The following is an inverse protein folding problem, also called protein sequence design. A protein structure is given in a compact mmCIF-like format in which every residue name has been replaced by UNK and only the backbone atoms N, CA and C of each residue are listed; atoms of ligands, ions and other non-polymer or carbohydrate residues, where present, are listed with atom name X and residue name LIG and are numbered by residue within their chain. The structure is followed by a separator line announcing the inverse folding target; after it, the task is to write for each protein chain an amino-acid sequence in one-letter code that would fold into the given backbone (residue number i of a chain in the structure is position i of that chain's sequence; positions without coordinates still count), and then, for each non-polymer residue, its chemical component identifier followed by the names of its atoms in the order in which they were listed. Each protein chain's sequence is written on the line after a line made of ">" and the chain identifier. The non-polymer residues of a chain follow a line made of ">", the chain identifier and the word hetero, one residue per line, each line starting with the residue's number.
data_IF_924109077775
#
_entry.id   IF_924109077775
#
_cell.length_a   1.000
_cell.length_b   1.000
_cell.length_c   1.000
_cell.angle_alpha   90.00
_cell.angle_beta   90.00
_cell.angle_gamma   90.00
#
_symmetry.space_group_name_H-M   'P 1'
#
loop_
_entity.id
_entity.type
_entity.pdbx_description
1 polymer ?
#
# COMPACT_ATOMS: atom_id res chain seq x y z
N UNK A 1 22.13 13.41 31.99
CA UNK A 1 22.22 11.93 30.60
C UNK A 1 21.23 10.90 31.88
N UNK A 2 19.78 10.99 31.56
CA UNK A 2 19.21 9.82 32.32
C UNK A 2 18.78 8.94 31.22
N UNK A 3 19.48 8.04 30.74
CA UNK A 3 19.10 6.86 30.20
C UNK A 3 18.30 5.54 31.04
N UNK A 4 17.04 5.75 30.58
CA UNK A 4 16.18 4.94 31.18
C UNK A 4 16.76 3.23 30.64
N UNK A 5 16.72 2.91 32.01
CA UNK A 5 16.98 1.42 32.12
C UNK A 5 15.92 0.49 31.51
N UNK A 6 16.70 -0.05 29.86
CA UNK A 6 16.09 -0.32 28.86
C UNK A 6 15.67 -2.13 29.81
N UNK A 7 13.76 -2.37 29.91
CA UNK A 7 14.05 -3.27 30.79
C UNK A 7 13.80 -4.28 29.35
N UNK A 8 14.02 -5.98 29.57
CA UNK A 8 13.97 -7.01 28.87
C UNK A 8 12.71 -7.12 27.94
N UNK A 9 11.39 -6.83 28.94
CA UNK A 9 9.67 -6.18 28.31
C UNK A 9 9.86 -5.16 27.17
N UNK A 10 10.66 -3.88 27.09
CA UNK A 10 10.94 -2.93 26.27
C UNK A 10 11.93 -3.53 24.69
N UNK A 11 12.72 -4.53 25.37
CA UNK A 11 13.56 -5.12 24.13
C UNK A 11 12.72 -5.90 23.42
N UNK A 12 11.82 -6.56 23.91
CA UNK A 12 10.93 -7.71 23.60
C UNK A 12 9.76 -6.74 22.77
N UNK A 13 9.19 -5.45 23.35
CA UNK A 13 8.49 -4.63 22.09
C UNK A 13 8.88 -3.98 21.28
N UNK A 14 10.06 -3.61 21.50
CA UNK A 14 11.16 -2.83 19.99
C UNK A 14 11.07 -3.53 19.37
N UNK A 15 11.93 -5.19 19.71
CA UNK A 15 11.74 -6.02 18.39
C UNK A 15 10.55 -6.51 17.79
N UNK A 16 9.73 -6.62 18.33
CA UNK A 16 8.37 -7.13 17.71
C UNK A 16 7.91 -5.96 17.11
N UNK A 17 7.65 -4.61 17.41
CA UNK A 17 7.27 -3.75 16.03
C UNK A 17 8.38 -3.58 15.21
N UNK A 18 9.59 -3.94 15.48
CA UNK A 18 10.66 -3.64 14.31
C UNK A 18 9.54 -4.39 12.95
N UNK A 19 9.79 -6.18 13.57
CA UNK A 19 9.55 -7.38 13.22
C UNK A 19 7.83 -6.55 12.13
N UNK A 20 6.87 -5.97 13.40
CA UNK A 20 5.50 -5.77 12.24
C UNK A 20 5.78 -5.03 11.05
N UNK A 21 6.53 -3.77 11.33
CA UNK A 21 7.21 -2.65 10.23
C UNK A 21 7.66 -3.19 9.16
N UNK A 22 8.95 -4.35 9.38
CA UNK A 22 9.38 -4.86 8.74
C UNK A 22 8.44 -6.25 7.51
N UNK A 23 7.38 -6.64 7.96
CA UNK A 23 6.25 -7.24 7.08
C UNK A 23 5.49 -6.76 6.77
N UNK A 24 4.77 -5.10 7.32
CA UNK A 24 4.31 -4.64 6.18
C UNK A 24 4.92 -3.92 5.15
N UNK A 25 6.19 -3.42 5.03
CA UNK A 25 7.20 -2.92 4.23
C UNK A 25 7.31 -3.91 3.18
N UNK A 26 7.70 -5.54 3.41
CA UNK A 26 7.35 -5.95 2.59
C UNK A 26 6.00 -6.01 1.75
N UNK A 27 4.92 -6.39 2.53
CA UNK A 27 3.27 -6.09 1.75
C UNK A 27 3.32 -5.37 1.01
N UNK A 28 3.84 -3.61 1.21
CA UNK A 28 3.83 -3.28 0.26
C UNK A 28 4.35 -2.69 -0.64
N UNK A 29 5.77 -3.84 -0.23
CA UNK A 29 6.88 -3.63 -1.80
C UNK A 29 6.52 -4.75 -3.20
N UNK A 30 5.85 -5.39 -2.01
CA UNK A 30 5.40 -7.24 -3.19
C UNK A 30 3.99 -6.45 -3.44
N UNK A 31 3.20 -6.54 -2.99
CA UNK A 31 1.60 -6.57 -3.37
C UNK A 31 1.73 -5.54 -4.55
N UNK A 32 0.70 -5.89 -5.62
CA UNK A 32 1.08 -4.74 -6.45
C UNK A 32 -0.45 -3.62 -6.24
N UNK A 33 0.20 -2.39 -6.69
CA UNK A 33 -0.26 -1.41 -6.39
C UNK A 33 -2.39 -2.06 -7.15
N UNK A 34 -3.54 -2.37 -5.96
CA UNK A 34 -4.94 -2.47 -6.42
C UNK A 34 -5.53 -1.39 -7.33
N UNK A 35 -5.77 -1.92 -8.17
CA UNK A 35 -6.42 -0.62 -9.05
C UNK A 35 -7.39 -0.89 -8.27
N UNK A 36 -7.51 0.23 -7.97
CA UNK A 36 -9.22 0.89 -6.73
C UNK A 36 -9.28 2.26 -7.59
N UNK A 37 -10.25 1.54 -8.48
CA UNK A 37 -11.41 2.69 -8.71
C UNK A 37 -12.51 3.27 -7.90
N UNK A 38 -11.75 4.59 -7.11
CA UNK A 38 -12.30 5.41 -5.87
C UNK A 38 -13.78 5.80 -6.38
N UNK A 39 -14.69 4.65 -6.57
CA UNK A 39 -16.41 5.12 -6.68
C UNK A 39 -16.77 5.47 -8.08
N UNK A 40 -15.75 4.76 -9.39
CA UNK A 40 -16.11 4.69 -10.48
C UNK A 40 -16.19 2.98 -10.82
N UNK A 41 -17.36 2.71 -11.20
CA UNK A 41 -18.33 1.45 -11.42
C UNK A 41 -16.59 0.49 -12.02
N UNK A 42 -17.03 -1.25 -12.19
CA UNK A 42 -15.96 -1.99 -12.37
C UNK A 42 -15.12 -2.14 -13.36
N UNK A 43 -15.65 -1.41 -14.56
CA UNK A 43 -15.26 -0.83 -15.92
C UNK A 43 -14.46 -0.01 -15.96
N UNK A 44 -14.04 1.04 -14.96
CA UNK A 44 -13.02 1.51 -14.95
C UNK A 44 -11.92 1.31 -14.52
N UNK A 45 -10.71 1.41 -15.49
CA UNK A 45 -9.26 1.37 -14.85
C UNK A 45 -8.82 2.63 -14.59
N UNK A 46 -7.97 3.34 -13.45
CA UNK A 46 -7.77 4.21 -13.06
C UNK A 46 -6.33 3.79 -12.62
N UNK A 47 -5.43 4.83 -13.27
CA UNK A 47 -3.83 4.48 -13.29
C UNK A 47 -3.42 5.95 -12.91
N UNK A 48 -2.78 5.94 -11.62
CA UNK A 48 -1.66 7.11 -11.52
C UNK A 48 -0.60 7.00 -12.25
N UNK A 49 -0.65 8.23 -12.79
CA UNK A 49 0.23 9.04 -13.65
C UNK A 49 1.44 9.92 -12.65
N UNK A 50 2.68 9.67 -13.00
CA UNK A 50 3.93 10.35 -12.47
C UNK A 50 4.02 11.73 -12.21
N UNK A 51 3.10 12.78 -13.00
CA UNK A 51 2.92 14.07 -13.06
C UNK A 51 1.26 14.16 -13.74
N UNK A 52 0.21 15.52 -12.63
CA UNK A 52 -0.72 15.41 -13.12
C UNK A 52 -1.77 14.41 -12.61
N UNK A 53 -3.11 15.16 -12.88
CA UNK A 53 -4.31 14.00 -11.99
C UNK A 53 -4.33 12.62 -12.37
N UNK A 54 -4.80 12.13 -11.73
CA UNK A 54 -4.55 10.20 -12.28
C UNK A 54 -5.82 10.36 -13.54
N UNK A 55 -5.28 9.52 -14.32
CA UNK A 55 -5.98 9.12 -15.23
C UNK A 55 -7.32 8.09 -15.68
N UNK A 56 -8.85 8.16 -15.63
CA UNK A 56 -9.59 7.18 -15.75
C UNK A 56 -10.22 6.68 -16.71
N UNK A 57 -9.80 5.49 -17.13
CA UNK A 57 -10.67 4.95 -18.65
C UNK A 57 -11.54 4.07 -18.54
N UNK A 58 -12.70 4.11 -19.16
CA UNK A 58 -13.58 2.97 -19.04
C UNK A 58 -13.30 2.08 -20.06
N UNK A 59 -12.86 0.95 -19.97
CA UNK A 59 -12.80 0.16 -21.11
C UNK A 59 -14.24 -0.66 -21.39
N UNK A 60 -14.70 -0.10 -22.88
CA UNK A 60 -15.81 -0.64 -23.49
C UNK A 60 -15.44 -1.65 -24.37
N UNK A 61 -15.72 -3.22 -23.92
CA UNK A 61 -15.60 -4.39 -24.20
C UNK A 61 -16.35 -4.51 -26.03
N UNK A 62 -15.25 -3.74 -26.85
CA UNK A 62 -15.62 -3.56 -28.39
C UNK A 62 -15.91 -5.03 -28.95
N UNK A 63 -16.51 -6.13 -28.44
CA UNK A 63 -17.03 -7.24 -28.77
C UNK A 63 -18.12 -6.76 -30.58
N UNK A 64 -17.28 -6.71 -31.29
CA UNK A 64 -17.88 -7.60 -32.89
C UNK A 64 -19.52 -6.95 -33.12
N UNK A 65 -19.31 -6.41 -34.43
CA UNK A 65 -19.74 -6.31 -35.49
C UNK A 65 -21.39 -6.96 -35.28
#
# INVERSE_FOLDING_TARGET
>A
MNLPYLRRGDIVGIVFMALMCAVIAVFLLVLPPRDHNFGFGPEWQCARMGEGDPICVRLVDQDRD
#
